data_IF_993710946146
#
_entry.id   IF_993710946146
#
_cell.length_a   1.000
_cell.length_b   1.000
_cell.length_c   1.000
_cell.angle_alpha   90.00
_cell.angle_beta   90.00
_cell.angle_gamma   90.00
#
_symmetry.space_group_name_H-M   'P 1'
#
loop_
_entity.id
_entity.type
_entity.pdbx_description
1 polymer ?
#
# COMPACT_ATOMS: atom_id res chain seq x y z
N UNK A 1 -14.12 -20.25 28.21
CA UNK A 1 -14.69 -19.40 29.27
C UNK A 1 -15.61 -17.96 27.97
N UNK A 2 -16.66 -18.31 27.73
CA UNK A 2 -17.41 -17.15 27.49
C UNK A 2 -17.39 -16.19 28.58
N UNK A 3 -17.17 -15.22 28.94
CA UNK A 3 -17.35 -14.24 29.81
C UNK A 3 -19.52 -13.74 29.19
N UNK A 4 -20.21 -14.08 30.12
CA UNK A 4 -21.73 -13.30 29.82
C UNK A 4 -21.47 -12.12 28.94
N UNK A 5 -22.58 -11.91 28.04
CA UNK A 5 -22.29 -10.54 26.85
C UNK A 5 -23.54 -9.67 28.10
N UNK A 6 -24.22 -10.60 28.85
CA UNK A 6 -25.22 -9.61 29.89
C UNK A 6 -24.47 -8.19 31.01
N UNK A 7 -23.61 -8.52 31.37
CA UNK A 7 -22.94 -7.53 31.77
C UNK A 7 -22.05 -6.64 31.54
N UNK A 8 -22.02 -6.57 29.98
CA UNK A 8 -21.63 -5.61 29.16
C UNK A 8 -22.93 -4.52 28.29
N UNK A 9 -23.35 -5.53 28.63
CA UNK A 9 -24.91 -4.80 27.70
C UNK A 9 -25.43 -3.50 29.17
N UNK A 10 -25.54 -4.02 30.02
CA UNK A 10 -25.99 -3.71 31.40
C UNK A 10 -25.28 -2.38 31.43
N UNK A 11 -23.44 -2.49 31.77
CA UNK A 11 -22.76 -1.09 31.76
C UNK A 11 -22.99 -0.21 30.38
N UNK A 12 -23.42 -1.01 29.16
CA UNK A 12 -23.79 0.32 28.63
C UNK A 12 -24.74 0.96 28.72
N UNK A 13 -25.90 0.24 28.69
CA UNK A 13 -27.12 1.08 29.15
C UNK A 13 -27.02 2.03 30.43
N UNK A 14 -26.53 1.18 31.47
CA UNK A 14 -26.22 2.22 32.71
C UNK A 14 -25.52 3.47 32.42
N UNK A 15 -24.27 3.30 31.59
CA UNK A 15 -23.31 4.96 31.26
C UNK A 15 -24.38 5.63 30.70
N UNK A 16 -25.00 5.22 29.71
CA UNK A 16 -25.91 5.94 28.52
C UNK A 16 -26.80 6.93 29.95
N UNK A 17 -27.58 5.65 30.91
CA UNK A 17 -28.67 6.65 31.30
C UNK A 17 -27.52 7.58 32.41
N UNK A 18 -26.74 6.88 33.36
CA UNK A 18 -25.88 8.21 33.82
C UNK A 18 -25.35 9.35 33.46
N UNK A 19 -25.27 9.01 31.75
CA UNK A 19 -24.53 10.23 31.37
C UNK A 19 -25.82 11.14 31.03
N UNK A 20 -26.93 10.97 30.43
CA UNK A 20 -28.20 11.28 30.24
C UNK A 20 -28.68 12.07 31.90
N UNK A 21 -28.69 10.61 32.81
CA UNK A 21 -29.27 11.68 33.82
C UNK A 21 -28.37 12.71 34.45
N UNK A 22 -27.04 12.94 34.37
CA UNK A 22 -26.59 13.88 34.66
C UNK A 22 -26.79 15.25 33.93
N UNK A 23 -26.82 15.10 32.61
CA UNK A 23 -26.97 16.44 31.62
C UNK A 23 -28.33 16.80 32.43
N UNK A 24 -29.47 15.82 32.43
CA UNK A 24 -30.75 16.40 33.30
C UNK A 24 -30.20 17.27 34.91
N UNK A 25 -29.56 16.30 35.18
CA UNK A 25 -29.41 17.24 36.34
C UNK A 25 -28.56 18.18 36.82
N UNK A 26 -27.37 18.48 35.64
CA UNK A 26 -26.67 19.74 35.57
C UNK A 26 -27.16 20.80 34.78
N UNK A 27 -28.17 20.63 34.29
CA UNK A 27 -28.76 21.66 32.74
C UNK A 27 -30.21 21.96 32.67
N UNK A 28 -31.23 21.59 33.59
CA UNK A 28 -32.71 21.89 33.54
C UNK A 28 -32.97 23.12 34.27
N UNK A 29 -32.89 23.51 34.51
CA UNK A 29 -33.13 24.66 33.05
C UNK A 29 -31.23 25.38 33.51
N UNK A 30 -30.79 25.58 32.75
CA UNK A 30 -29.40 25.72 32.61
C UNK A 30 -28.69 27.32 33.21
N UNK A 31 -28.27 27.21 34.27
CA UNK A 31 -28.08 27.68 35.22
C UNK A 31 -26.24 28.37 35.70
N UNK A 32 -25.46 28.44 34.83
CA UNK A 32 -24.01 28.41 35.15
C UNK A 32 -23.64 29.14 36.44
N UNK A 33 -23.98 29.34 37.14
CA UNK A 33 -23.75 30.14 38.58
C UNK A 33 -23.93 28.97 39.60
N UNK A 34 -24.73 27.98 39.31
CA UNK A 34 -24.55 27.04 40.34
C UNK A 34 -23.79 25.20 39.81
N UNK A 35 -22.73 25.54 39.78
CA UNK A 35 -22.69 24.36 38.71
C UNK A 35 -21.55 23.33 39.89
N UNK A 36 -22.35 22.20 40.07
CA UNK A 36 -22.86 21.09 40.92
C UNK A 36 -21.33 19.94 40.40
N UNK A 37 -20.52 20.27 41.19
CA UNK A 37 -19.09 19.58 40.38
C UNK A 37 -19.05 17.94 40.89
N UNK A 38 -20.03 17.36 41.67
CA UNK A 38 -20.31 16.14 41.51
C UNK A 38 -20.85 15.40 40.26
N UNK A 39 -21.86 16.14 40.22
CA UNK A 39 -22.68 15.84 38.30
C UNK A 39 -21.43 15.88 37.46
N UNK A 40 -20.60 16.88 37.49
CA UNK A 40 -19.40 16.89 36.26
C UNK A 40 -18.63 15.75 36.19
N UNK A 41 -18.41 15.39 37.92
CA UNK A 41 -17.98 13.75 37.64
C UNK A 41 -18.28 12.55 37.67
N UNK A 42 -19.37 12.93 37.79
CA UNK A 42 -20.26 11.71 36.87
C UNK A 42 -20.57 11.29 36.08
N UNK A 43 -20.49 12.89 34.69
CA UNK A 43 -20.78 12.75 33.41
C UNK A 43 -19.61 12.38 33.09
N UNK A 44 -17.91 12.59 33.66
CA UNK A 44 -16.44 12.28 33.45
C UNK A 44 -16.44 11.05 33.13
N UNK A 45 -16.45 10.44 34.42
CA UNK A 45 -16.82 8.33 34.94
C UNK A 45 -18.11 7.80 33.73
N UNK A 46 -19.13 8.44 33.60
CA UNK A 46 -19.52 8.03 32.80
C UNK A 46 -19.23 7.52 31.42
N UNK A 47 -18.95 9.17 30.66
CA UNK A 47 -18.09 8.98 29.45
C UNK A 47 -16.81 8.27 29.37
N UNK A 48 -15.49 8.37 30.24
CA UNK A 48 -14.85 7.39 30.29
C UNK A 48 -15.27 6.26 30.32
N UNK A 49 -16.24 5.85 31.39
CA UNK A 49 -16.70 3.97 31.05
C UNK A 49 -17.29 3.36 29.82
N UNK A 50 -17.87 4.69 28.99
CA UNK A 50 -18.35 4.56 27.98
C UNK A 50 -17.38 4.15 26.45
N UNK A 51 -16.49 5.23 26.82
CA UNK A 51 -15.54 5.20 25.85
C UNK A 51 -14.71 3.52 25.89
N UNK A 52 -14.22 3.18 26.99
CA UNK A 52 -13.94 1.86 27.56
C UNK A 52 -14.38 0.55 26.90
N UNK A 53 -15.47 1.13 27.48
CA UNK A 53 -16.43 -0.02 26.52
C UNK A 53 -16.52 -0.31 25.44
N UNK A 54 -16.66 0.49 24.51
CA UNK A 54 -16.90 0.93 23.01
C UNK A 54 -15.57 0.92 22.37
N UNK A 55 -13.80 0.76 22.98
CA UNK A 55 -12.87 0.66 22.66
C UNK A 55 -12.38 -0.65 22.73
N UNK A 56 -13.18 -1.06 23.83
CA UNK A 56 -12.94 -2.60 24.07
C UNK A 56 -13.95 -3.39 23.00
N UNK A 57 -15.01 -3.54 22.88
CA UNK A 57 -15.82 -3.67 21.92
C UNK A 57 -14.86 -3.79 20.42
N UNK A 58 -14.48 -2.40 20.06
CA UNK A 58 -13.50 -2.10 18.60
C UNK A 58 -12.22 -3.01 18.88
N UNK A 59 -11.74 -2.93 19.60
CA UNK A 59 -10.57 -3.65 20.51
C UNK A 59 -10.16 -5.18 19.91
N UNK A 60 -11.86 -5.63 20.55
CA UNK A 60 -12.16 -7.34 20.95
C UNK A 60 -12.56 -7.92 19.99
N UNK A 61 -13.10 -7.38 18.36
CA UNK A 61 -13.79 -8.02 17.47
C UNK A 61 -12.66 -7.89 16.26
N UNK A 62 -12.65 -9.43 16.49
CA UNK A 62 -11.37 -9.88 15.48
C UNK A 62 -11.73 -9.72 14.20
N UNK A 63 -13.00 -9.66 13.67
CA UNK A 63 -14.16 -9.36 12.04
C UNK A 63 -13.19 -7.84 11.56
N UNK A 64 -12.66 -6.92 12.30
CA UNK A 64 -11.87 -5.35 12.15
C UNK A 64 -11.03 -5.90 11.61
N UNK A 65 -10.47 -6.23 12.56
CA UNK A 65 -8.42 -7.21 12.23
C UNK A 65 -8.76 -7.79 10.83
N UNK A 66 -9.23 -8.58 11.13
CA UNK A 66 -9.46 -9.35 9.24
C UNK A 66 -9.93 -8.68 8.48
N UNK A 67 -11.10 -7.74 8.62
CA UNK A 67 -11.14 -6.64 7.74
C UNK A 67 -9.86 -5.72 6.91
N UNK A 68 -9.39 -5.42 7.83
CA UNK A 68 -8.33 -4.72 7.58
C UNK A 68 -7.24 -5.48 6.49
N UNK A 69 -6.85 -6.63 7.04
CA UNK A 69 -5.80 -7.42 6.67
C UNK A 69 -6.07 -7.74 5.21
N UNK A 70 -7.39 -7.94 5.20
CA UNK A 70 -7.88 -8.43 3.89
C UNK A 70 -7.64 -7.64 2.70
N UNK A 71 -8.19 -6.11 3.39
CA UNK A 71 -7.99 -4.87 2.32
C UNK A 71 -6.85 -5.03 1.59
N UNK A 72 -5.91 -4.87 3.00
CA UNK A 72 -4.13 -5.04 1.90
C UNK A 72 -3.89 -5.79 1.19
N UNK A 73 -4.36 -7.27 1.54
CA UNK A 73 -4.42 -8.87 0.68
C UNK A 73 -4.82 -7.76 -0.88
N UNK A 74 -5.96 -7.55 -0.76
CA UNK A 74 -6.87 -6.97 -2.54
C UNK A 74 -5.99 -5.91 -2.64
N UNK A 75 -5.82 -5.00 -2.33
CA UNK A 75 -4.31 -3.75 -2.64
C UNK A 75 -3.57 -4.67 -3.39
N UNK A 76 -2.27 -5.45 -2.56
CA UNK A 76 -1.54 -6.33 -2.75
C UNK A 76 -2.00 -7.33 -3.86
N UNK A 77 -2.90 -8.11 -4.01
CA UNK A 77 -3.91 -8.44 -5.31
C UNK A 77 -3.77 -8.04 -6.47
N UNK A 78 -4.08 -6.49 -6.51
CA UNK A 78 -4.47 -6.03 -7.35
C UNK A 78 -2.83 -5.48 -8.16
N UNK A 79 -1.79 -4.81 -7.05
CA UNK A 79 -0.47 -4.58 -7.28
C UNK A 79 0.01 -5.83 -8.72
N UNK A 80 0.09 -6.85 -7.88
CA UNK A 80 0.37 -7.70 -8.16
C UNK A 80 -0.11 -8.43 -10.06
N UNK A 81 -1.65 -7.67 -10.57
CA UNK A 81 -1.88 -7.51 -11.33
C UNK A 81 -1.40 -6.26 -12.12
N UNK A 82 -0.36 -5.33 -11.98
CA UNK A 82 0.21 -4.57 -12.79
C UNK A 82 1.25 -4.94 -13.07
N UNK A 83 1.73 -5.44 -12.06
CA UNK A 83 3.64 -6.32 -12.31
C UNK A 83 3.08 -7.89 -12.24
N UNK A 84 2.75 -8.30 -13.36
CA UNK A 84 2.49 -9.51 -13.53
C UNK A 84 3.32 -10.29 -13.74
N UNK A 85 3.41 -12.00 -13.80
CA UNK A 85 4.24 -12.69 -14.25
C UNK A 85 5.13 -12.38 -15.48
N UNK A 86 4.89 -11.78 -16.90
CA UNK A 86 5.06 -11.17 -18.08
C UNK A 86 6.14 -9.62 -17.80
N UNK A 87 6.10 -9.01 -16.99
CA UNK A 87 6.40 -7.83 -16.23
C UNK A 87 7.51 -8.52 -15.14
N UNK A 88 7.28 -8.74 -14.43
CA UNK A 88 8.59 -9.77 -13.75
C UNK A 88 9.64 -10.10 -14.19
N UNK A 89 9.50 -10.66 -15.15
CA UNK A 89 10.11 -11.69 -16.47
C UNK A 89 10.92 -10.92 -17.32
N UNK A 90 10.39 -9.68 -17.60
CA UNK A 90 11.40 -8.32 -18.61
C UNK A 90 12.20 -8.03 -17.54
N UNK A 91 11.66 -7.59 -16.47
CA UNK A 91 12.64 -6.93 -14.86
C UNK A 91 13.92 -7.80 -14.53
N UNK A 92 13.70 -9.02 -14.82
CA UNK A 92 14.51 -10.21 -14.28
C UNK A 92 15.48 -10.64 -15.13
N UNK A 93 14.79 -10.91 -16.22
CA UNK A 93 16.13 -11.87 -17.63
C UNK A 93 15.68 -10.97 -18.72
N UNK A 94 15.22 -9.80 -19.13
CA UNK A 94 15.44 -9.09 -20.24
C UNK A 94 16.83 -8.29 -20.14
N UNK A 95 17.76 -8.20 -20.73
CA UNK A 95 18.62 -6.99 -20.69
C UNK A 95 18.15 -5.81 -21.84
N UNK A 96 18.49 -4.77 -20.87
CA UNK A 96 18.53 -4.01 -21.69
C UNK A 96 18.86 -3.24 -23.20
N UNK A 97 18.89 -3.65 -24.19
CA UNK A 97 18.83 -3.59 -25.97
C UNK A 97 18.37 -2.36 -26.69
N UNK A 98 19.28 -2.54 -27.50
CA UNK A 98 19.11 -1.19 -28.80
C UNK A 98 17.62 -1.34 -28.80
N UNK A 99 16.92 -2.65 -29.44
CA UNK A 99 15.31 -2.24 -29.60
C UNK A 99 14.83 -3.28 -28.73
N UNK A 100 13.74 -2.68 -28.45
CA UNK A 100 12.79 -3.10 -26.98
C UNK A 100 11.63 -2.85 -27.28
N UNK A 101 10.43 -3.63 -27.03
CA UNK A 101 9.06 -3.55 -27.35
C UNK A 101 8.36 -2.07 -26.52
N UNK A 102 7.43 -1.41 -27.36
CA UNK A 102 7.35 -0.30 -26.53
C UNK A 102 6.77 -0.73 -25.32
N UNK A 103 5.83 -2.35 -25.06
CA UNK A 103 4.95 -2.11 -23.70
C UNK A 103 5.79 -3.29 -23.06
N UNK A 104 6.78 -3.09 -22.78
CA UNK A 104 7.73 -4.36 -22.20
C UNK A 104 7.49 -4.23 -20.59
N UNK A 105 7.78 -2.05 -20.26
CA UNK A 105 7.18 -1.93 -18.78
C UNK A 105 6.36 -1.19 -18.98
N UNK A 106 4.92 -1.31 -19.39
CA UNK A 106 3.49 -0.96 -19.30
C UNK A 106 2.80 -1.23 -18.01
N UNK A 107 2.88 -2.46 -17.11
CA UNK A 107 2.82 -2.32 -15.71
C UNK A 107 3.71 -1.79 -14.92
N UNK A 108 4.52 -1.45 -15.18
CA UNK A 108 6.08 -0.48 -14.39
C UNK A 108 5.12 0.95 -14.07
N UNK A 109 5.16 1.34 -15.63
CA UNK A 109 4.12 2.72 -16.06
C UNK A 109 3.20 2.74 -14.99
N UNK A 110 1.98 1.86 -16.07
CA UNK A 110 0.64 1.41 -14.70
C UNK A 110 0.28 1.70 -13.47
N UNK A 111 1.78 1.01 -13.00
CA UNK A 111 1.77 1.00 -10.97
C UNK A 111 2.58 2.37 -10.36
N UNK A 112 3.43 3.08 -11.27
CA UNK A 112 3.50 4.48 -10.83
C UNK A 112 2.65 5.52 -11.07
N UNK A 113 1.61 5.48 -11.84
CA UNK A 113 0.83 6.36 -12.19
C UNK A 113 -0.31 6.45 -10.96
N UNK A 114 -0.83 5.41 -10.73
CA UNK A 114 -1.75 4.53 -9.59
C UNK A 114 -1.27 4.95 -8.53
N UNK A 115 0.16 4.77 -7.85
CA UNK A 115 0.65 5.18 -6.70
C UNK A 115 0.71 6.81 -6.55
N UNK A 116 1.26 7.42 -7.68
CA UNK A 116 1.18 8.98 -7.67
C UNK A 116 -0.14 9.38 -7.50
N UNK A 117 -1.35 8.70 -7.16
CA UNK A 117 -2.77 9.04 -6.94
C UNK A 117 -2.74 8.70 -5.63
N UNK A 118 -1.85 7.91 -4.78
CA UNK A 118 -2.40 7.75 -3.44
C UNK A 118 -3.39 6.52 -3.43
N UNK A 119 -3.59 5.52 -4.28
CA UNK A 119 -4.86 4.56 -4.88
C UNK A 119 -4.58 3.41 -3.83
N UNK A 120 -2.90 3.20 -3.45
CA UNK A 120 -2.92 1.65 -2.74
C UNK A 120 -2.73 2.26 -0.84
N UNK A 121 -2.85 3.17 -0.79
CA UNK A 121 -2.37 3.47 1.23
C UNK A 121 -2.63 1.77 1.78
N UNK A 122 -1.44 0.87 2.34
CA UNK A 122 -2.01 0.02 3.04
C UNK A 122 -1.73 0.70 5.01
N UNK A 123 -2.75 -0.28 5.26
CA UNK A 123 -2.55 -0.45 6.59
C UNK A 123 -1.29 -0.72 7.79
N UNK A 124 -0.67 -2.04 6.54
CA UNK A 124 0.44 -2.31 7.31
C UNK A 124 1.65 -1.62 7.13
N UNK A 125 2.20 -0.77 7.82
CA UNK A 125 3.59 0.45 7.60
C UNK A 125 4.70 0.06 6.98
N UNK A 126 5.00 -1.60 7.43
CA UNK A 126 5.75 -2.46 6.75
C UNK A 126 6.24 -2.45 5.32
N UNK A 127 4.79 -3.34 4.76
CA UNK A 127 4.37 -3.20 3.28
C UNK A 127 3.82 -1.66 2.71
N UNK A 128 3.64 -0.98 3.63
CA UNK A 128 2.76 0.55 3.01
C UNK A 128 4.98 0.96 2.71
N UNK A 129 6.40 1.17 3.42
CA UNK A 129 7.27 1.49 3.35
C UNK A 129 8.20 0.68 1.98
N UNK A 130 7.94 -0.57 2.05
CA UNK A 130 8.76 -1.66 1.27
C UNK A 130 8.17 -1.59 0.23
N UNK A 131 6.31 -0.91 -0.77
CA UNK A 131 5.96 -0.63 -1.59
C UNK A 131 6.18 0.75 -1.93
N UNK A 132 6.32 1.72 -1.27
CA UNK A 132 6.51 2.81 -1.63
C UNK A 132 8.10 3.18 -2.25
N UNK A 133 9.32 2.31 -1.41
CA UNK A 133 10.59 1.73 -1.81
C UNK A 133 10.73 1.51 -3.53
N UNK A 134 9.58 0.68 -3.51
CA UNK A 134 9.69 -0.39 -5.10
C UNK A 134 9.03 1.12 -6.08
N UNK A 135 8.07 1.65 -5.72
CA UNK A 135 7.87 2.78 -6.29
C UNK A 135 8.18 3.63 -7.13
N UNK A 136 9.33 4.31 -6.00
CA UNK A 136 10.42 5.17 -6.00
C UNK A 136 11.72 4.50 -7.31
N UNK A 137 12.01 3.75 -6.81
CA UNK A 137 12.94 2.93 -7.68
C UNK A 137 12.44 2.37 -9.14
N UNK A 138 10.99 1.72 -9.17
CA UNK A 138 10.55 1.77 -10.33
C UNK A 138 10.40 3.51 -11.25
N UNK A 139 10.16 4.47 -10.52
CA UNK A 139 10.05 6.08 -11.36
C UNK A 139 11.43 6.48 -11.89
N UNK A 140 12.31 6.22 -10.77
CA UNK A 140 13.71 6.34 -11.21
C UNK A 140 14.30 5.81 -12.68
N UNK A 141 13.86 4.41 -12.58
CA UNK A 141 14.57 3.21 -13.61
C UNK A 141 13.32 4.18 -14.90
N UNK A 142 12.32 4.03 -14.84
CA UNK A 142 11.31 3.94 -16.04
C UNK A 142 11.41 5.51 -16.96
N UNK A 143 12.05 6.92 -15.99
CA UNK A 143 12.25 8.01 -15.83
C UNK A 143 13.85 7.84 -17.15
N UNK A 144 15.00 7.22 -16.33
CA UNK A 144 16.45 7.00 -17.25
C UNK A 144 16.00 5.98 -18.15
N UNK A 145 15.24 5.05 -18.17
CA UNK A 145 14.45 4.20 -19.75
C UNK A 145 14.53 4.95 -21.05
N UNK A 146 13.42 5.89 -20.47
CA UNK A 146 12.13 6.76 -21.50
C UNK A 146 12.71 8.07 -22.13
N UNK A 147 14.05 8.16 -21.01
CA UNK A 147 14.81 9.59 -21.54
C UNK A 147 15.82 9.03 -22.65
N UNK A 148 16.42 7.72 -22.47
CA UNK A 148 17.22 6.70 -23.35
C UNK A 148 16.77 6.25 -24.89
N UNK A 149 14.88 5.79 -24.73
CA UNK A 149 14.26 5.31 -26.06
C UNK A 149 13.75 6.07 -26.47
N UNK A 150 13.31 6.33 -27.55
CA UNK A 150 12.71 6.80 -28.69
C UNK A 150 11.40 5.91 -29.06
N UNK A 151 9.88 6.09 -29.43
CA UNK A 151 9.53 5.13 -30.14
C UNK A 151 9.28 5.52 -31.42
N UNK A 152 9.61 4.17 -32.20
CA UNK A 152 9.48 4.70 -34.19
C UNK A 152 8.38 4.32 -34.75
N UNK A 153 7.31 4.68 -33.67
CA UNK A 153 6.14 4.24 -34.63
C UNK A 153 5.51 3.23 -34.93
N UNK A 154 6.29 1.84 -34.93
CA UNK A 154 5.71 0.44 -35.55
C UNK A 154 5.41 -0.33 -34.23
N UNK A 155 5.14 0.08 -32.43
CA UNK A 155 5.58 -0.77 -31.77
C UNK A 155 6.95 -0.77 -30.46
N UNK A 156 8.11 -0.75 -31.41
CA UNK A 156 9.09 -1.29 -30.89
C UNK A 156 9.47 0.48 -30.43
N UNK A 157 10.62 0.73 -29.30
CA UNK A 157 11.29 1.73 -29.22
C UNK A 157 12.69 1.44 -29.42
N UNK A 158 13.76 2.42 -29.87
CA UNK A 158 15.21 2.58 -30.60
C UNK A 158 15.98 3.51 -29.62
N UNK A 159 16.60 3.62 -29.26
CA UNK A 159 18.16 4.81 -28.87
C UNK A 159 18.30 5.23 -29.42
N UNK A 160 18.68 4.72 -30.77
CA UNK A 160 19.84 5.25 -32.27
C UNK A 160 18.79 6.26 -32.48
N UNK A 161 19.89 7.35 -32.89
CA UNK A 161 19.20 8.61 -34.07
C UNK A 161 18.23 7.88 -34.88
N UNK A 162 17.18 8.43 -35.50
CA UNK A 162 16.90 8.44 -36.94
C UNK A 162 17.64 8.36 -37.80
N UNK A 163 18.16 7.88 -38.61
CA UNK A 163 19.05 7.81 -39.83
C UNK A 163 19.92 7.21 -39.56
N UNK A 164 20.75 6.49 -41.29
CA UNK A 164 21.70 5.41 -41.40
C UNK A 164 23.25 5.71 -41.38
N UNK A 165 23.37 6.21 -39.66
CA UNK A 165 24.91 6.35 -39.58
C UNK A 165 25.00 5.79 -38.82
N UNK A 166 26.93 5.62 -38.15
CA UNK A 166 26.83 5.19 -37.01
C UNK A 166 27.47 6.43 -36.02
N UNK A 167 27.14 6.34 -34.89
CA UNK A 167 27.25 7.18 -33.57
C UNK A 167 28.83 7.30 -33.68
N UNK A 168 29.68 8.30 -33.02
CA UNK A 168 30.47 8.41 -32.51
C UNK A 168 31.05 6.93 -31.42
N UNK A 169 32.10 6.67 -31.48
CA UNK A 169 32.52 6.09 -30.28
C UNK A 169 32.30 6.45 -29.12
N UNK A 170 32.21 7.59 -28.89
CA UNK A 170 32.46 8.88 -27.54
C UNK A 170 30.83 8.76 -27.22
N UNK A 171 29.90 8.88 -28.18
CA UNK A 171 28.65 8.74 -27.78
C UNK A 171 27.95 6.89 -27.35
N UNK A 172 28.51 6.17 -28.33
CA UNK A 172 28.15 4.84 -28.01
C UNK A 172 28.99 4.70 -26.77
N UNK A 173 29.76 4.97 -26.51
CA UNK A 173 30.16 4.38 -25.02
C UNK A 173 29.44 4.99 -23.74
N UNK A 174 28.95 6.39 -24.04
CA UNK A 174 28.15 7.09 -23.22
C UNK A 174 26.54 6.13 -22.69
N UNK A 175 26.09 5.90 -24.20
CA UNK A 175 24.83 5.34 -24.27
C UNK A 175 24.77 4.01 -23.45
N UNK A 176 26.19 2.80 -23.67
CA UNK A 176 26.38 1.90 -23.38
C UNK A 176 26.62 1.77 -21.50
N UNK A 177 27.11 3.02 -21.36
CA UNK A 177 27.09 2.88 -19.68
C UNK A 177 25.63 3.25 -19.10
N UNK A 178 24.45 4.14 -20.07
CA UNK A 178 23.44 4.44 -19.57
C UNK A 178 22.68 3.12 -19.39
N UNK A 179 22.69 1.84 -20.38
CA UNK A 179 22.53 0.97 -20.01
C UNK A 179 22.33 -0.02 -19.11
N UNK A 180 24.10 -0.21 -19.04
CA UNK A 180 24.84 -0.96 -18.07
C UNK A 180 24.02 -0.11 -16.27
N UNK A 181 24.03 1.16 -16.48
CA UNK A 181 23.47 1.38 -15.33
C UNK A 181 21.83 0.93 -15.12
N UNK A 182 20.67 1.30 -16.46
CA UNK A 182 19.38 0.96 -16.15
C UNK A 182 19.00 -0.50 -16.09
N UNK A 183 20.10 -1.59 -16.68
CA UNK A 183 19.94 -2.96 -15.98
C UNK A 183 20.41 -3.03 -14.60
N UNK A 184 21.41 -2.41 -13.52
CA UNK A 184 21.65 -2.56 -12.30
C UNK A 184 20.37 -1.88 -11.61
N UNK A 185 19.40 -1.05 -12.40
CA UNK A 185 18.34 -0.72 -11.62
C UNK A 185 17.40 -1.64 -11.82
N UNK A 186 17.05 -2.42 -13.10
CA UNK A 186 15.90 -3.30 -13.41
C UNK A 186 16.31 -4.41 -12.46
N UNK A 187 17.64 -5.45 -12.25
CA UNK A 187 18.33 -6.20 -11.51
C UNK A 187 17.65 -5.88 -10.12
N UNK A 188 18.00 -4.41 -9.66
CA UNK A 188 17.40 -4.20 -8.35
C UNK A 188 15.83 -3.75 -7.79
N UNK A 189 15.29 -3.75 -8.92
CA UNK A 189 13.71 -3.84 -9.30
C UNK A 189 13.52 -5.15 -8.81
N UNK A 190 14.16 -6.32 -9.76
CA UNK A 190 13.53 -7.39 -9.30
C UNK A 190 14.02 -7.83 -8.08
N UNK A 191 14.94 -7.44 -7.57
CA UNK A 191 15.09 -8.05 -6.26
C UNK A 191 13.82 -7.21 -4.81
N UNK A 192 13.69 -5.85 -5.08
CA UNK A 192 13.14 -5.11 -4.38
C UNK A 192 11.46 -5.86 -4.75
N UNK A 193 11.18 -5.95 -5.63
CA UNK A 193 9.95 -6.93 -5.89
C UNK A 193 9.71 -7.88 -5.31
N UNK A 194 10.68 -8.79 -5.34
CA UNK A 194 10.61 -10.23 -4.56
C UNK A 194 10.71 -9.96 -2.80
N UNK A 195 11.43 -8.75 -2.38
CA UNK A 195 11.56 -8.98 -1.27
C UNK A 195 10.12 -8.19 -0.28
N UNK A 196 9.29 -7.39 -1.15
CA UNK A 196 7.81 -6.85 -1.31
C UNK A 196 6.83 -8.19 -1.25
N UNK A 197 6.99 -9.29 -2.41
CA UNK A 197 6.59 -10.23 -2.45
C UNK A 197 6.33 -11.46 -0.73
N UNK A 198 7.96 -11.49 -1.01
CA UNK A 198 8.04 -12.00 0.30
C UNK A 198 7.40 -11.08 2.12
N UNK A 199 7.45 -10.09 2.26
CA UNK A 199 7.39 -9.54 2.99
C UNK A 199 5.79 -9.18 3.34
N UNK A 200 4.65 -9.51 2.49
CA UNK A 200 3.59 -9.28 2.38
C UNK A 200 2.97 -10.63 2.52
N UNK A 201 3.49 -11.78 2.20
CA UNK A 201 3.30 -12.93 2.60
C UNK A 201 3.60 -13.89 3.90
N UNK A 202 4.23 -12.86 4.35
CA UNK A 202 4.37 -12.90 6.04
C UNK A 202 3.87 -12.05 6.87
N UNK A 203 3.81 -10.59 6.80
CA UNK A 203 2.80 -9.45 7.48
C UNK A 203 1.14 -9.67 7.05
N UNK A 204 0.94 -10.15 5.84
CA UNK A 204 -0.94 -10.45 5.47
C UNK A 204 -0.99 -11.72 5.87
N UNK A 205 -0.23 -12.08 6.76
CA UNK A 205 -0.70 -13.45 7.30
C UNK A 205 -1.90 -13.17 7.87
N UNK A 206 -3.26 -14.22 7.50
CA UNK A 206 -3.98 -14.79 8.25
C UNK A 206 -4.94 -14.06 8.15
N UNK A 207 -5.44 -13.07 6.94
CA UNK A 207 -6.44 -12.89 6.01
C UNK A 207 -7.68 -13.97 5.31
N UNK A 208 -8.48 -13.64 5.74
CA UNK A 208 -9.39 -14.46 5.14
C UNK A 208 -9.18 -14.72 3.64
N UNK A 209 -8.97 -13.78 2.89
CA UNK A 209 -8.58 -13.03 1.36
C UNK A 209 -7.47 -13.98 1.38
N UNK A 210 -6.60 -14.62 0.55
CA UNK A 210 -5.12 -15.19 -0.10
C UNK A 210 -4.49 -14.28 -1.08
N UNK A 211 -3.93 -14.17 -0.40
CA UNK A 211 -2.58 -13.02 -1.82
C UNK A 211 -2.48 -14.27 -3.07
N UNK A 212 -2.87 -13.72 -4.41
CA UNK A 212 -2.63 -14.57 -5.44
C UNK A 212 -1.50 -15.37 -5.21
N UNK A 213 -1.53 -16.80 -6.13
CA UNK A 213 -0.42 -17.06 -6.40
C UNK A 213 0.06 -16.41 -7.49
N UNK A 214 1.51 -15.73 -7.01
CA UNK A 214 2.69 -15.28 -8.06
C UNK A 214 3.94 -15.97 -8.03
N UNK A 215 4.09 -16.70 -9.11
CA UNK A 215 5.43 -17.41 -9.89
C UNK A 215 6.34 -16.68 -9.88
N UNK A 216 7.47 -16.25 -9.29
CA UNK A 216 8.46 -15.65 -9.40
C UNK A 216 9.71 -16.71 -10.52
N UNK A 217 9.53 -17.97 -10.46
CA UNK A 217 10.24 -18.82 -11.28
C UNK A 217 10.17 -19.31 -12.85
N UNK A 218 8.64 -18.72 -12.65
CA UNK A 218 8.07 -19.31 -13.73
C UNK A 218 7.96 -19.03 -15.25
N UNK A 219 8.85 -18.65 -16.13
CA UNK A 219 8.90 -18.90 -17.54
C UNK A 219 10.21 -19.30 -18.01
N UNK A 220 10.28 -20.97 -18.19
CA UNK A 220 11.18 -21.60 -18.27
C UNK A 220 10.18 -22.27 -19.57
#
# INVERSE_FOLDING_TARGET
MMVPEYPKRLARIGSVFALVGSLVWVQWPVDFEKFNIAAGIIFLASLVTWFSVELSDYLGDGSFADNVVSEDVEKFNSILGFVGPNQFYVIKNKAIQTYMEKDDYDGLRSLIHYSENDIFPFHNLKVQTSYEEFCKSAREFCSDFYSLYSSDGRGSATWRPTGDGYVSDEVFEKIMTKIAKLDRKASHLAELWEELIKLARHELKGASTKIRHYDTEGFR
#
